data_IF_184017186646
#
_entry.id   IF_184017186646
#
_cell.length_a   1.000
_cell.length_b   1.000
_cell.length_c   1.000
_cell.angle_alpha   90.00
_cell.angle_beta   90.00
_cell.angle_gamma   90.00
#
_symmetry.space_group_name_H-M   'P 1'
#
loop_
_entity.id
_entity.type
_entity.pdbx_description
1 polymer ?
#
# COMPACT_ATOMS: atom_id res chain seq x y z
N UNK A 1 -13.47 -4.79 10.73
CA UNK A 1 -13.05 -4.82 9.43
C UNK A 1 -12.09 -4.23 8.63
N UNK A 2 -10.85 -4.92 8.55
CA UNK A 2 -9.72 -4.07 8.09
C UNK A 2 -9.50 -3.87 6.89
N UNK A 3 -9.15 -3.19 6.62
CA UNK A 3 -8.96 -2.66 4.99
C UNK A 3 -7.26 -2.40 4.89
N UNK A 4 -6.69 -3.06 3.94
CA UNK A 4 -5.27 -2.85 3.58
C UNK A 4 -5.63 -2.28 1.71
N UNK A 5 -4.95 -1.10 1.68
CA UNK A 5 -4.75 0.21 0.55
C UNK A 5 -3.05 0.05 0.13
N UNK A 6 -2.88 -0.67 -0.95
CA UNK A 6 -1.80 -0.16 -1.78
C UNK A 6 -1.52 0.42 -2.62
N UNK A 7 -1.40 1.31 -2.25
CA UNK A 7 -0.96 2.09 -3.81
C UNK A 7 0.85 2.21 -4.04
N UNK A 8 1.28 1.76 -5.72
CA UNK A 8 2.39 1.60 -5.62
C UNK A 8 2.83 1.90 -7.61
N UNK A 9 4.26 2.49 -8.06
CA UNK A 9 4.50 2.83 -9.56
C UNK A 9 4.07 1.46 -10.01
N UNK A 10 3.22 1.38 -11.39
CA UNK A 10 3.34 0.65 -12.37
C UNK A 10 4.21 -0.71 -12.69
N UNK A 11 3.83 -1.62 -12.85
CA UNK A 11 5.06 -2.28 -13.47
C UNK A 11 5.28 -3.73 -13.09
N UNK A 12 4.57 -4.31 -11.95
CA UNK A 12 3.98 -5.63 -11.77
C UNK A 12 2.97 -6.12 -12.07
N UNK A 13 3.32 -7.34 -12.53
CA UNK A 13 2.27 -8.48 -12.93
C UNK A 13 1.09 -9.09 -11.97
N UNK A 14 -0.22 -9.19 -12.55
CA UNK A 14 -1.68 -9.55 -11.58
C UNK A 14 -1.20 -10.47 -10.53
N UNK A 15 -0.43 -11.55 -11.26
CA UNK A 15 0.32 -13.24 -10.39
C UNK A 15 0.87 -12.25 -9.40
N UNK A 16 2.07 -11.15 -9.70
CA UNK A 16 2.92 -11.00 -8.05
C UNK A 16 1.71 -9.88 -7.29
N UNK A 17 0.62 -9.49 -7.85
CA UNK A 17 0.03 -9.08 -6.77
C UNK A 17 -1.47 -9.66 -6.53
N UNK A 18 -1.60 -10.62 -6.68
CA UNK A 18 -2.66 -11.12 -5.80
C UNK A 18 -1.28 -12.30 -4.85
N UNK A 19 -0.35 -12.83 -4.93
CA UNK A 19 0.69 -13.20 -4.36
C UNK A 19 0.62 -12.05 -2.99
N UNK A 20 0.98 -10.79 -3.18
CA UNK A 20 1.20 -9.79 -2.25
C UNK A 20 0.01 -9.56 -1.52
N UNK A 21 -1.44 -9.39 -2.10
CA UNK A 21 -2.46 -9.32 -1.46
C UNK A 21 -3.02 -10.30 -0.32
N UNK A 22 -2.90 -11.43 -1.08
CA UNK A 22 -2.52 -13.08 -0.11
C UNK A 22 -1.78 -12.87 1.33
N UNK A 23 -0.55 -12.77 0.92
CA UNK A 23 0.70 -12.82 1.72
C UNK A 23 0.08 -11.43 2.98
N UNK A 24 -0.65 -10.25 2.33
CA UNK A 24 -0.81 -9.47 3.81
C UNK A 24 -1.86 -9.67 4.42
N UNK A 25 -3.05 -10.47 3.77
CA UNK A 25 -4.39 -10.60 3.98
C UNK A 25 -3.83 -11.37 5.45
N UNK A 26 -3.25 -12.85 5.17
CA UNK A 26 -2.52 -13.41 6.34
C UNK A 26 -2.03 -13.08 7.33
N UNK A 27 -0.99 -12.39 6.86
CA UNK A 27 -0.18 -10.94 8.02
C UNK A 27 -0.81 -10.53 8.64
N UNK A 28 -1.67 -9.63 8.15
CA UNK A 28 -2.74 -8.92 8.65
C UNK A 28 -3.74 -9.93 10.12
N UNK A 29 -4.28 -10.89 9.44
CA UNK A 29 -5.29 -11.16 10.56
C UNK A 29 -4.60 -12.75 11.55
N UNK A 30 -3.29 -12.46 10.92
CA UNK A 30 -2.13 -13.39 12.01
C UNK A 30 -2.06 -12.20 13.53
N UNK A 31 -1.65 -10.98 13.19
CA UNK A 31 -0.93 -9.65 14.06
C UNK A 31 -2.61 -9.63 14.70
N UNK A 32 -3.40 -9.63 13.86
CA UNK A 32 -4.95 -8.70 14.51
C UNK A 32 -5.67 -10.24 15.03
N UNK A 33 -5.82 -11.15 15.10
CA UNK A 33 -6.20 -12.06 15.67
C UNK A 33 -7.92 -12.26 14.88
N UNK A 34 -8.12 -11.75 13.75
CA UNK A 34 -9.08 -11.50 12.78
C UNK A 34 -9.31 -12.80 12.01
N UNK A 35 -10.64 -13.03 11.89
CA UNK A 35 -10.98 -13.93 10.39
C UNK A 35 -10.69 -13.03 8.96
N UNK A 36 -9.94 -13.51 7.94
CA UNK A 36 -9.65 -13.04 6.73
C UNK A 36 -11.64 -12.75 6.33
N UNK A 37 -12.22 -13.44 6.92
CA UNK A 37 -13.18 -13.04 5.81
C UNK A 37 -13.60 -11.59 5.96
N UNK A 38 -13.27 -10.87 7.15
CA UNK A 38 -13.38 -9.30 7.40
C UNK A 38 -12.33 -8.63 6.79
N UNK A 39 -11.31 -9.18 6.10
CA UNK A 39 -10.04 -8.39 5.34
C UNK A 39 -10.15 -7.59 4.17
N UNK A 40 -10.03 -6.91 3.38
CA UNK A 40 -10.40 -6.41 1.83
C UNK A 40 -8.86 -5.75 1.96
N UNK A 41 -8.26 -5.88 0.29
CA UNK A 41 -7.26 -5.95 0.24
C UNK A 41 -7.49 -4.67 -1.18
N UNK A 42 -6.76 -3.22 -1.55
CA UNK A 42 -7.07 -3.17 -2.76
C UNK A 42 -5.61 -2.58 -3.02
N UNK A 43 -4.95 -3.20 -4.57
CA UNK A 43 -3.82 -2.75 -5.10
C UNK A 43 -4.13 -2.28 -6.17
N UNK A 44 -3.39 -0.64 -6.53
CA UNK A 44 -3.72 0.51 -7.48
C UNK A 44 -2.13 1.11 -8.08
N UNK A 45 -2.39 0.99 -9.49
CA UNK A 45 -0.58 1.19 -9.74
C UNK A 45 -1.18 3.25 -10.47
N UNK A 46 0.34 3.52 -10.16
CA UNK A 46 0.32 5.01 -10.48
C UNK A 46 2.09 4.80 -11.54
N UNK A 47 1.58 5.92 -12.71
CA UNK A 47 3.10 6.28 -12.64
C UNK A 47 3.69 7.57 -12.15
N UNK A 48 5.09 7.90 -12.32
CA UNK A 48 5.72 8.81 -11.80
C UNK A 48 5.17 10.13 -11.22
N UNK A 49 4.29 10.22 -11.87
CA UNK A 49 3.69 12.43 -11.86
C UNK A 49 2.60 11.95 -10.79
N UNK A 50 2.18 11.10 -11.15
CA UNK A 50 0.40 10.24 -10.37
C UNK A 50 1.30 10.23 -8.84
N UNK A 51 2.00 9.92 -9.13
CA UNK A 51 2.98 9.35 -7.40
C UNK A 51 2.21 10.55 -6.44
N UNK A 52 3.65 11.12 -6.97
CA UNK A 52 3.67 13.12 -6.43
C UNK A 52 2.40 13.38 -5.64
N UNK A 53 1.71 13.35 -6.34
CA UNK A 53 -0.03 13.57 -5.75
C UNK A 53 -0.77 12.18 -4.49
N UNK A 54 -0.10 10.96 -4.69
CA UNK A 54 -0.07 10.10 -3.55
C UNK A 54 0.47 10.12 -2.37
N UNK A 55 2.27 10.82 -3.09
CA UNK A 55 3.21 10.76 -1.82
C UNK A 55 2.61 11.75 -0.83
N UNK A 56 2.71 13.03 -1.45
CA UNK A 56 2.07 14.36 -0.74
C UNK A 56 0.72 13.71 0.10
N UNK A 57 -0.19 13.02 -0.28
CA UNK A 57 -2.08 12.96 0.29
C UNK A 57 -1.69 11.31 1.44
N UNK A 58 -0.89 11.10 1.16
CA UNK A 58 -0.82 9.38 1.79
C UNK A 58 0.48 9.18 2.66
N UNK A 59 1.71 9.79 2.65
CA UNK A 59 2.73 10.02 3.17
C UNK A 59 2.59 11.55 4.35
N UNK A 60 2.98 12.71 3.55
CA UNK A 60 3.33 13.94 3.79
C UNK A 60 2.14 14.50 4.83
N UNK A 61 0.95 14.83 4.62
CA UNK A 61 -0.40 14.92 5.06
C UNK A 61 -0.76 13.96 6.12
N UNK A 62 -0.02 12.74 6.35
CA UNK A 62 -0.97 11.95 7.27
C UNK A 62 0.48 10.71 8.30
N UNK A 63 1.27 12.16 8.56
CA UNK A 63 2.23 11.67 9.41
C UNK A 63 2.04 11.10 10.55
N UNK A 64 0.97 11.49 11.53
CA UNK A 64 0.29 10.64 12.69
C UNK A 64 -0.02 9.13 12.11
N UNK A 65 0.13 8.66 10.72
CA UNK A 65 -0.69 7.67 10.20
C UNK A 65 0.23 6.69 9.79
N UNK A 66 1.58 7.14 9.64
CA UNK A 66 3.06 6.74 8.91
C UNK A 66 3.90 6.09 9.70
N UNK A 67 3.35 4.53 10.03
CA UNK A 67 4.24 4.01 10.78
C UNK A 67 5.88 3.93 10.51
N UNK A 68 5.86 3.18 9.37
CA UNK A 68 7.07 3.55 8.17
C UNK A 68 7.22 4.93 7.80
N UNK A 69 8.57 5.29 7.82
CA UNK A 69 8.93 6.83 7.20
C UNK A 69 9.42 6.57 5.78
N UNK A 70 9.08 7.35 4.79
CA UNK A 70 9.77 7.79 3.95
C UNK A 70 11.42 7.86 3.88
N UNK A 71 12.32 6.93 3.17
CA UNK A 71 13.86 7.07 2.76
C UNK A 71 14.11 7.35 1.77
N UNK A 72 13.09 8.53 0.59
CA UNK A 72 13.88 8.67 -0.25
C UNK A 72 12.60 9.71 -0.97
N UNK A 73 13.33 10.64 -1.69
CA UNK A 73 12.20 12.00 -2.06
C UNK A 73 11.43 11.26 -3.59
N UNK A 74 9.96 11.51 -3.34
CA UNK A 74 9.47 11.13 -4.39
C UNK A 74 9.81 11.86 -5.85
N UNK A 75 10.36 12.83 -5.75
CA UNK A 75 10.96 13.76 -6.59
C UNK A 75 12.11 12.95 -7.55
N UNK A 76 12.43 11.81 -7.12
CA UNK A 76 13.91 11.95 -7.74
C UNK A 76 13.28 10.43 -9.16
N UNK A 77 12.03 10.67 -9.05
CA UNK A 77 11.36 9.63 -10.01
C UNK A 77 10.79 10.50 -11.42
N UNK A 78 10.97 11.63 -11.62
CA UNK A 78 10.49 12.42 -12.69
C UNK A 78 11.58 12.98 -13.66
#
# INVERSE_FOLDING_TARGET
MPHIGIKMLKGRTQEQKEKLAAALVRTLTKELGCSEHYVTCTIEDFDAVQWQKVFEEEVTKKQDKVFKKAEYDPKDLL
#
